data_IF_919585970424
#
_entry.id   IF_919585970424
#
_cell.length_a   1.000
_cell.length_b   1.000
_cell.length_c   1.000
_cell.angle_alpha   90.00
_cell.angle_beta   90.00
_cell.angle_gamma   90.00
#
_symmetry.space_group_name_H-M   'P 1'
#
loop_
_entity.id
_entity.type
_entity.pdbx_description
1 polymer ?
#
# COMPACT_ATOMS: atom_id res chain seq x y z
N UNK A 1 -17.80 -12.08 -7.07
CA UNK A 1 -18.12 -12.83 -5.68
C UNK A 1 -18.04 -11.36 -4.96
N UNK A 2 -18.38 -10.33 -4.73
CA UNK A 2 -17.75 -9.59 -3.42
C UNK A 2 -18.20 -9.71 -2.58
N UNK A 3 -18.14 -10.64 -1.61
CA UNK A 3 -18.61 -10.94 -0.08
C UNK A 3 -18.37 -8.79 1.11
N UNK A 4 -19.57 -8.57 1.05
CA UNK A 4 -19.32 -7.38 2.02
C UNK A 4 -19.28 -8.33 3.39
N UNK A 5 -18.19 -8.14 3.83
CA UNK A 5 -17.79 -8.71 5.62
C UNK A 5 -18.10 -7.37 6.16
N UNK A 6 -19.09 -7.40 7.43
CA UNK A 6 -19.23 -6.17 8.53
C UNK A 6 -17.96 -6.20 9.63
N UNK A 7 -17.17 -5.25 9.27
CA UNK A 7 -15.49 -5.18 9.63
C UNK A 7 -14.85 -3.75 9.43
N UNK A 8 -15.79 -2.74 8.49
CA UNK A 8 -14.82 -1.49 8.16
C UNK A 8 -14.12 -1.42 8.99
N UNK A 9 -14.66 -0.98 10.48
CA UNK A 9 -13.48 0.05 11.12
C UNK A 9 -12.24 -0.82 11.87
N UNK A 10 -12.31 -2.02 11.50
CA UNK A 10 -11.05 -2.45 12.35
C UNK A 10 -9.92 -2.32 11.50
N UNK A 11 -10.29 -2.40 10.12
CA UNK A 11 -9.32 -3.20 8.85
C UNK A 11 -8.88 -1.47 8.20
N UNK A 12 -9.96 -0.74 8.17
CA UNK A 12 -9.13 0.62 7.62
C UNK A 12 -8.59 1.27 8.79
N UNK A 13 -8.53 0.76 10.15
CA UNK A 13 -7.70 1.48 10.90
C UNK A 13 -6.64 1.27 10.96
N UNK A 14 -6.17 -0.25 10.59
CA UNK A 14 -5.12 -0.90 10.88
C UNK A 14 -4.40 -0.32 9.63
N UNK A 15 -5.37 -0.36 8.30
CA UNK A 15 -4.48 0.26 7.02
C UNK A 15 -4.26 1.76 6.42
N UNK A 16 -4.45 2.34 7.75
CA UNK A 16 -4.19 3.70 7.89
C UNK A 16 -3.11 3.74 8.80
N UNK A 17 -2.70 3.30 10.05
CA UNK A 17 -1.17 2.37 10.33
C UNK A 17 -0.79 2.16 10.02
N UNK A 18 -0.71 1.18 8.89
CA UNK A 18 0.46 0.21 7.92
C UNK A 18 0.78 1.57 6.79
N UNK A 19 -0.32 2.55 6.29
CA UNK A 19 -0.05 3.19 5.19
C UNK A 19 1.23 4.42 6.18
N UNK A 20 0.62 4.72 7.63
CA UNK A 20 1.40 6.22 7.69
C UNK A 20 2.87 5.86 8.29
N UNK A 21 2.87 4.49 8.40
CA UNK A 21 4.24 3.96 9.36
C UNK A 21 4.77 3.16 7.93
N UNK A 22 4.44 3.26 6.83
CA UNK A 22 5.39 2.78 5.69
C UNK A 22 5.75 4.21 4.89
N UNK A 23 4.46 5.01 4.20
CA UNK A 23 4.86 6.43 3.68
C UNK A 23 6.32 6.81 4.83
N UNK A 24 6.31 6.97 6.03
CA UNK A 24 7.37 7.54 6.51
C UNK A 24 8.33 6.54 6.36
N UNK A 25 8.87 5.38 6.70
CA UNK A 25 10.15 4.25 6.59
C UNK A 25 10.72 4.86 5.00
N UNK A 26 9.09 5.02 3.74
CA UNK A 26 10.15 5.01 2.24
C UNK A 26 10.22 6.88 2.28
N UNK A 27 10.17 7.75 3.27
CA UNK A 27 10.98 8.61 2.96
C UNK A 27 10.01 9.88 2.50
N UNK A 28 8.49 8.88 2.36
CA UNK A 28 7.16 9.76 1.46
C UNK A 28 6.20 10.67 3.03
N UNK A 29 6.48 11.72 2.65
CA UNK A 29 5.23 12.78 3.61
C UNK A 29 3.80 12.86 2.87
N UNK A 30 2.86 12.77 3.57
CA UNK A 30 1.70 12.78 2.68
C UNK A 30 1.29 13.86 1.92
N UNK A 31 1.73 15.36 2.02
CA UNK A 31 1.80 16.39 1.41
C UNK A 31 2.93 16.15 -0.13
N UNK A 32 3.47 15.06 -0.08
CA UNK A 32 4.68 15.14 -0.88
C UNK A 32 4.29 13.96 -2.03
N UNK A 33 3.02 12.92 -1.62
CA UNK A 33 2.57 12.16 -2.19
C UNK A 33 2.65 12.69 -4.10
N UNK A 34 2.09 14.25 -4.25
CA UNK A 34 1.42 14.20 -5.20
C UNK A 34 2.52 14.61 -6.44
N UNK A 35 3.59 14.82 -6.09
CA UNK A 35 4.86 15.44 -6.76
C UNK A 35 5.43 13.70 -7.05
N UNK A 36 4.99 13.32 -6.76
CA UNK A 36 5.49 11.52 -6.57
C UNK A 36 4.58 10.40 -7.47
N UNK A 37 5.13 9.73 -8.81
CA UNK A 37 4.53 8.94 -9.54
C UNK A 37 3.75 8.30 -8.81
N UNK A 38 2.39 7.67 -9.41
CA UNK A 38 1.71 6.32 -8.98
C UNK A 38 2.19 5.02 -9.39
N UNK A 39 3.18 5.43 -10.09
CA UNK A 39 3.87 3.75 -10.22
C UNK A 39 5.49 3.56 -9.66
N UNK A 40 5.68 4.69 -8.19
CA UNK A 40 6.53 4.62 -7.71
C UNK A 40 6.55 3.25 -7.00
N UNK A 41 7.67 2.25 -6.81
CA UNK A 41 8.09 1.42 -6.16
C UNK A 41 7.35 1.24 -4.91
N UNK A 42 7.83 2.59 -3.74
CA UNK A 42 6.95 2.25 -2.51
C UNK A 42 5.96 2.47 -2.23
N UNK A 43 4.97 3.25 -3.24
CA UNK A 43 4.11 3.40 -3.17
C UNK A 43 2.91 2.20 -3.61
N UNK A 44 3.61 1.76 -4.42
CA UNK A 44 2.84 0.41 -5.30
C UNK A 44 2.85 -1.01 -4.42
N UNK A 45 4.17 -0.78 -3.64
CA UNK A 45 4.53 -1.74 -2.56
C UNK A 45 3.35 -1.92 -1.40
N UNK A 46 3.38 -0.08 -0.93
CA UNK A 46 2.32 -0.07 0.04
C UNK A 46 0.84 -0.66 -0.11
N UNK A 47 0.53 -0.25 -1.23
CA UNK A 47 -0.92 -0.40 -1.87
C UNK A 47 -0.98 -2.09 -2.20
N UNK A 48 -0.11 -2.79 -2.54
CA UNK A 48 0.21 -4.30 -2.60
C UNK A 48 -0.32 -5.34 -0.86
N UNK A 49 0.78 -4.40 -0.21
CA UNK A 49 0.48 -5.05 1.35
C UNK A 49 -0.81 -4.38 1.53
N UNK A 50 -1.15 -3.36 1.93
CA UNK A 50 -2.79 -3.19 2.51
C UNK A 50 -3.75 -3.79 1.31
N UNK A 51 -3.53 -3.87 0.15
CA UNK A 51 -5.02 -4.90 -0.96
C UNK A 51 -4.74 -6.20 -0.11
N UNK A 52 -3.54 -7.15 -0.16
CA UNK A 52 -3.31 -8.07 0.46
C UNK A 52 -4.26 -8.82 1.68
N UNK A 53 -3.42 -7.49 3.07
CA UNK A 53 -3.69 -7.92 4.23
C UNK A 53 -4.67 -7.02 4.89
N UNK A 54 -6.16 -6.10 4.14
CA UNK A 54 -6.81 -5.51 4.55
C UNK A 54 -7.88 -5.32 3.84
N UNK A 55 -9.03 -4.73 4.12
CA UNK A 55 -10.45 -4.53 3.59
C UNK A 55 -11.03 -3.77 2.38
N UNK A 56 -9.41 -2.56 2.65
CA UNK A 56 -9.15 -1.34 2.01
C UNK A 56 -9.45 -1.64 0.22
N UNK A 57 -10.55 -0.95 -0.38
CA UNK A 57 -10.52 -0.77 -1.96
C UNK A 57 -9.91 -0.52 -2.54
N UNK A 58 -9.46 -0.17 -3.99
CA UNK A 58 -8.91 -0.04 -4.81
C UNK A 58 -8.91 1.62 -4.93
N UNK A 59 -10.27 1.96 -4.61
CA UNK A 59 -10.91 3.55 -4.99
C UNK A 59 -10.04 4.31 -3.54
N UNK A 60 -9.78 3.50 -2.26
CA UNK A 60 -9.04 4.12 -1.36
C UNK A 60 -7.68 3.86 -1.41
N UNK A 61 -7.10 3.16 -1.90
CA UNK A 61 -5.96 3.33 -2.28
C UNK A 61 -5.15 4.25 -3.24
N UNK A 62 -6.02 4.39 -4.04
CA UNK A 62 -6.00 5.61 -5.07
C UNK A 62 -5.97 6.73 -4.47
N UNK A 63 -6.75 7.31 -3.62
CA UNK A 63 -7.26 8.09 -2.70
C UNK A 63 -5.91 8.83 -1.80
N UNK A 64 -5.31 7.57 -0.82
CA UNK A 64 -4.40 7.78 -0.12
C UNK A 64 -3.24 7.71 -0.41
N UNK A 65 -3.11 7.06 -1.44
CA UNK A 65 -1.36 7.58 -2.00
C UNK A 65 -1.66 7.99 -3.32
N UNK A 66 -2.51 8.79 -3.82
CA UNK A 66 -2.54 9.93 -4.89
C UNK A 66 -2.48 8.73 -6.06
N UNK A 67 -3.07 7.53 -6.24
CA UNK A 67 -2.39 6.43 -7.60
C UNK A 67 -3.18 7.60 -8.69
N UNK A 68 -4.04 8.30 -8.80
CA UNK A 68 -5.13 8.99 -9.77
C UNK A 68 -6.29 7.99 -10.01
N UNK A 69 -6.43 6.59 -10.08
CA UNK A 69 -7.34 6.40 -9.97
C UNK A 69 -7.49 4.50 -9.53
N UNK A 70 -8.54 4.07 -8.90
CA UNK A 70 -8.29 2.74 -8.73
C UNK A 70 -7.89 1.53 -9.91
N UNK A 71 -8.60 1.98 -11.25
CA UNK A 71 -7.85 1.54 -12.36
C UNK A 71 -6.25 1.27 -12.55
N UNK A 72 -5.95 2.76 -11.93
CA UNK A 72 -4.21 2.86 -12.30
C UNK A 72 -3.81 1.59 -11.38
N UNK A 73 -4.01 1.52 -9.88
CA UNK A 73 -4.26 0.86 -8.94
C UNK A 73 -3.98 -0.67 -9.38
N UNK A 74 -4.95 -1.06 -10.29
CA UNK A 74 -4.85 -2.43 -10.41
C UNK A 74 -4.03 -2.79 -11.97
N UNK A 75 -3.66 -1.88 -12.31
CA UNK A 75 -2.79 -2.17 -13.46
C UNK A 75 -1.64 -2.40 -12.68
N UNK A 76 -1.13 -1.24 -11.70
CA UNK A 76 -0.23 -1.48 -10.97
C UNK A 76 0.14 -2.80 -10.32
N UNK A 77 -0.41 -3.43 -9.53
CA UNK A 77 -1.01 -4.30 -8.52
C UNK A 77 -0.25 -5.86 -9.79
N UNK A 78 -1.30 -5.72 -10.71
CA UNK A 78 -0.77 -7.02 -11.65
C UNK A 78 0.08 -6.53 -12.28
N UNK A 79 1.19 -5.98 -12.77
CA UNK A 79 1.95 -5.83 -13.29
C UNK A 79 3.64 -5.40 -11.55
N UNK A 80 2.88 -5.84 -11.05
CA UNK A 80 3.96 -5.52 -9.74
C UNK A 80 4.97 -6.82 -9.62
N UNK A 81 6.05 -6.97 -10.23
CA UNK A 81 7.20 -7.71 -9.24
C UNK A 81 7.68 -7.25 -8.32
N UNK A 82 6.90 -7.80 -7.27
CA UNK A 82 7.46 -7.67 -5.65
C UNK A 82 8.88 -7.81 -5.29
N UNK A 83 9.74 -8.96 -5.79
CA UNK A 83 10.80 -9.02 -5.85
C UNK A 83 11.72 -7.70 -6.30
N UNK A 84 11.63 -7.38 -7.55
CA UNK A 84 12.07 -6.31 -7.97
C UNK A 84 11.79 -5.22 -7.74
N UNK A 85 10.59 -4.75 -7.12
CA UNK A 85 10.57 -3.16 -6.48
C UNK A 85 11.14 -3.27 -4.99
N UNK A 86 11.15 -4.58 -4.11
CA UNK A 86 11.73 -3.96 -3.09
C UNK A 86 13.10 -3.89 -2.72
N UNK A 87 13.78 -4.34 -4.13
CA UNK A 87 15.40 -4.32 -4.22
C UNK A 87 15.57 -2.11 -4.25
N UNK A 88 14.56 -1.65 -4.99
CA UNK A 88 14.56 -0.66 -5.15
C UNK A 88 13.72 0.37 -4.14
N UNK A 89 13.39 -0.14 -3.12
CA UNK A 89 13.00 1.05 -1.38
C UNK A 89 14.01 0.92 -0.81
N UNK A 90 13.77 1.62 0.12
CA UNK A 90 14.56 2.22 1.04
C UNK A 90 15.21 0.87 2.32
N UNK A 91 15.88 0.36 3.27
CA UNK A 91 15.69 -0.60 3.67
C UNK A 91 14.87 -0.83 5.24
N UNK A 92 14.60 0.56 5.52
CA UNK A 92 13.03 0.61 6.37
C UNK A 92 11.95 0.07 5.90
N UNK A 93 12.14 0.46 4.99
CA UNK A 93 10.43 -0.14 4.11
C UNK A 93 10.55 -1.04 4.03
N UNK A 94 11.59 -1.94 3.62
CA UNK A 94 11.42 -3.61 3.60
C UNK A 94 10.87 -4.21 4.74
N UNK A 95 11.69 -3.71 5.92
CA UNK A 95 11.76 -4.48 7.30
C UNK A 95 10.16 -4.23 7.46
N UNK A 96 9.24 -2.48 7.36
CA UNK A 96 7.85 -2.58 7.22
C UNK A 96 6.80 -3.58 6.38
N UNK A 97 7.15 -3.74 5.74
CA UNK A 97 6.75 -4.69 4.17
C UNK A 97 6.52 -5.99 5.10
N UNK A 98 7.81 -6.78 5.43
CA UNK A 98 8.13 -8.00 6.10
C UNK A 98 7.18 -8.09 7.45
N UNK A 99 7.52 -7.03 8.28
CA UNK A 99 6.82 -6.79 9.28
C UNK A 99 4.83 -7.22 9.46
N UNK A 100 4.47 -6.56 8.84
CA UNK A 100 3.55 -6.53 7.93
C UNK A 100 2.54 -7.35 6.90
N UNK A 101 4.08 -8.09 6.52
CA UNK A 101 3.40 -9.65 5.96
C UNK A 101 3.37 -10.46 6.21
N UNK A 102 4.51 -11.00 7.94
CA UNK A 102 4.46 -11.59 8.69
C UNK A 102 2.71 -12.16 8.84
N UNK A 103 2.85 -13.48 8.80
CA UNK A 103 1.57 -13.95 9.52
C UNK A 103 1.49 -14.32 11.03
N UNK A 104 0.38 -13.39 11.36
CA UNK A 104 0.29 -13.29 13.04
C UNK A 104 0.19 -15.18 13.28
N UNK A 105 1.30 -15.75 13.94
CA UNK A 105 0.81 -17.03 14.99
C UNK A 105 0.33 -16.83 16.17
#
# INVERSE_FOLDING_TARGET
>A
MFFVVPGIRTGERQALQWLARGLRAGGLKPGGLAGVKGSDPRKVLLADLLWRRTVVSQEWLAEKLEMKSAANVSQQLRRLDVKAAIKKVPEDLKHILEEADAPNS
#
